data_IF_725876895942
#
_entry.id   IF_725876895942
#
_cell.length_a   1.000
_cell.length_b   1.000
_cell.length_c   1.000
_cell.angle_alpha   90.00
_cell.angle_beta   90.00
_cell.angle_gamma   90.00
#
_symmetry.space_group_name_H-M   'P 1'
#
loop_
_entity.id
_entity.type
_entity.pdbx_description
1 polymer ?
#
# COMPACT_ATOMS: atom_id res chain seq x y z
N UNK A 1 21.54 6.58 2.87
CA UNK A 1 22.39 5.46 2.01
C UNK A 1 21.22 3.61 1.95
N UNK A 2 20.98 3.14 1.00
CA UNK A 2 19.77 2.32 0.56
C UNK A 2 20.24 0.59 1.54
N UNK A 3 19.41 0.84 1.79
CA UNK A 3 19.71 -0.58 2.81
C UNK A 3 19.95 -1.82 1.98
N UNK A 4 20.61 -2.94 2.15
CA UNK A 4 21.23 -4.35 1.67
C UNK A 4 19.67 -4.85 1.09
N UNK A 5 19.01 -5.20 1.84
CA UNK A 5 17.90 -5.79 1.91
C UNK A 5 16.70 -5.37 0.84
N UNK A 6 16.87 -3.99 0.88
CA UNK A 6 15.93 -2.98 0.13
C UNK A 6 16.23 -2.96 -1.23
N UNK A 7 17.66 -3.11 -1.30
CA UNK A 7 18.47 -3.37 -2.69
C UNK A 7 18.16 -4.52 -3.33
N UNK A 8 18.43 -5.70 -2.72
CA UNK A 8 18.33 -7.12 -2.96
C UNK A 8 17.08 -7.15 -3.36
N UNK A 9 15.68 -6.88 -3.13
CA UNK A 9 14.41 -6.90 -3.73
C UNK A 9 14.45 -5.81 -5.10
N UNK A 10 14.73 -5.21 -5.42
CA UNK A 10 15.09 -4.21 -6.59
C UNK A 10 15.70 -4.95 -7.28
N UNK A 11 16.65 -5.63 -7.49
CA UNK A 11 18.09 -6.17 -8.17
C UNK A 11 17.24 -7.35 -8.46
N UNK A 12 16.16 -8.07 -7.89
CA UNK A 12 15.44 -9.25 -7.94
C UNK A 12 14.41 -8.92 -9.46
N UNK A 13 14.20 -7.62 -9.27
CA UNK A 13 12.86 -7.42 -10.13
C UNK A 13 13.11 -6.49 -11.21
N UNK A 14 14.43 -6.27 -11.51
CA UNK A 14 14.89 -4.69 -12.37
C UNK A 14 14.45 -5.09 -13.59
N UNK A 15 14.42 -6.29 -14.23
CA UNK A 15 14.47 -6.86 -15.65
C UNK A 15 12.76 -6.34 -16.07
N UNK A 16 11.85 -6.68 -14.57
CA UNK A 16 10.36 -6.34 -14.78
C UNK A 16 10.26 -4.75 -14.96
N UNK A 17 10.80 -3.93 -14.87
CA UNK A 17 10.40 -2.55 -14.41
C UNK A 17 9.82 -2.23 -13.01
N UNK A 18 9.20 -3.30 -12.68
CA UNK A 18 8.36 -3.04 -11.34
C UNK A 18 8.54 -4.05 -9.86
N UNK A 19 8.28 -4.16 -8.81
CA UNK A 19 8.69 -4.36 -7.48
C UNK A 19 6.67 -5.26 -7.36
N UNK A 20 6.86 -6.84 -7.46
CA UNK A 20 5.74 -7.21 -6.84
C UNK A 20 5.46 -7.06 -5.43
N UNK A 21 3.74 -6.78 -5.08
CA UNK A 21 3.36 -6.02 -4.08
C UNK A 21 4.35 -6.66 -2.43
N UNK A 22 4.51 -8.05 -2.38
CA UNK A 22 4.97 -8.79 -1.51
C UNK A 22 6.52 -8.47 -0.95
N UNK A 23 7.31 -8.11 -2.04
CA UNK A 23 8.53 -7.36 -1.96
C UNK A 23 8.41 -5.40 -1.87
N UNK A 24 7.39 -4.72 -2.31
CA UNK A 24 6.88 -3.39 -1.85
C UNK A 24 6.63 -3.17 -0.90
N UNK A 25 5.84 -4.64 -0.08
CA UNK A 25 5.72 -4.56 1.36
C UNK A 25 6.37 -4.49 1.83
N UNK A 26 7.29 -5.12 1.83
CA UNK A 26 9.23 -5.70 2.23
C UNK A 26 9.44 -4.77 2.42
N UNK A 27 9.69 -4.08 1.48
CA UNK A 27 10.96 -2.65 1.12
C UNK A 27 10.18 -1.75 2.89
N UNK A 28 8.56 -1.34 2.68
CA UNK A 28 7.89 -0.70 3.60
C UNK A 28 7.91 -0.88 5.10
N UNK A 29 7.93 -2.30 5.62
CA UNK A 29 8.20 -2.71 6.73
C UNK A 29 9.71 -2.52 7.12
N UNK A 30 10.32 -2.61 6.07
CA UNK A 30 12.03 -2.24 6.48
C UNK A 30 12.25 -1.08 7.08
N UNK A 31 11.38 0.30 6.66
CA UNK A 31 11.27 1.57 7.30
C UNK A 31 10.64 1.14 8.23
N UNK A 32 10.44 0.88 9.26
CA UNK A 32 9.00 0.94 10.20
C UNK A 32 7.64 1.67 9.84
N UNK A 33 7.09 1.67 8.45
CA UNK A 33 5.80 1.70 7.85
C UNK A 33 5.12 0.31 8.48
N UNK A 34 3.86 0.63 8.78
CA UNK A 34 3.12 -0.60 9.18
C UNK A 34 2.36 -1.28 8.37
N UNK A 35 2.17 -2.71 7.90
CA UNK A 35 1.87 -3.24 6.73
C UNK A 35 0.47 -4.41 7.42
N UNK A 36 -0.39 -4.83 6.31
CA UNK A 36 -1.30 -5.81 7.24
C UNK A 36 0.08 -7.69 7.63
N UNK A 37 -0.36 -8.12 8.44
CA UNK A 37 0.06 -9.36 8.51
C UNK A 37 -0.58 -10.24 7.58
N UNK A 38 0.54 -10.72 6.55
CA UNK A 38 -0.01 -11.84 5.08
C UNK A 38 0.99 -12.83 5.44
N UNK A 39 0.61 -14.03 4.62
CA UNK A 39 1.00 -15.14 4.07
C UNK A 39 0.93 -15.06 3.06
N UNK A 40 2.04 -15.56 2.27
CA UNK A 40 2.33 -15.97 0.68
C UNK A 40 2.33 -17.68 0.71
N UNK A 41 1.38 -18.00 -0.01
CA UNK A 41 1.07 -19.10 -0.30
C UNK A 41 -0.04 -19.91 -1.32
N UNK A 42 -0.05 -21.03 -1.68
CA UNK A 42 -0.15 -21.89 -2.87
C UNK A 42 -1.32 -22.97 -2.26
N UNK A 43 -1.22 -23.30 -0.82
CA UNK A 43 -1.54 -24.36 -0.14
C UNK A 43 -2.95 -23.39 1.04
N UNK A 44 -3.64 -24.42 0.24
CA UNK A 44 -4.88 -23.48 1.25
C UNK A 44 -5.21 -24.26 2.37
N UNK A 45 -4.52 -25.28 2.96
CA UNK A 45 -3.95 -25.45 4.53
C UNK A 45 -3.58 -24.48 5.07
N UNK A 46 -2.29 -23.82 4.34
CA UNK A 46 -1.92 -22.60 4.90
C UNK A 46 -2.44 -21.53 4.98
N UNK A 47 -3.13 -21.47 3.92
CA UNK A 47 -4.33 -19.81 4.19
C UNK A 47 -4.79 -20.07 5.17
N UNK A 48 -5.89 -21.50 5.18
CA UNK A 48 -7.41 -21.48 6.43
C UNK A 48 -5.97 -21.52 7.62
N UNK A 49 -5.20 -22.24 8.09
CA UNK A 49 -4.46 -21.92 9.06
C UNK A 49 -3.93 -20.27 9.56
N UNK A 50 -3.50 -19.54 8.57
CA UNK A 50 -3.72 -18.04 8.26
C UNK A 50 -5.18 -17.32 9.17
N UNK A 51 -5.87 -17.83 7.98
CA UNK A 51 -7.39 -17.18 8.57
C UNK A 51 -7.77 -17.68 10.18
N UNK A 52 -7.68 -19.09 10.61
CA UNK A 52 -8.35 -18.78 11.55
C UNK A 52 -7.59 -18.77 12.87
N UNK A 53 -5.98 -18.02 12.42
CA UNK A 53 -4.83 -17.49 13.25
C UNK A 53 -5.43 -16.02 13.50
N UNK A 54 -5.61 -15.32 11.82
CA UNK A 54 -6.11 -13.67 12.71
C UNK A 54 -7.72 -13.21 13.03
N UNK A 55 -8.63 -14.70 13.04
CA UNK A 55 -9.97 -14.34 13.24
C UNK A 55 -10.46 -13.17 13.32
N UNK A 56 -10.48 -12.66 11.94
CA UNK A 56 -11.54 -11.36 11.53
C UNK A 56 -11.24 -11.74 9.91
N UNK A 57 -11.80 -11.09 8.70
CA UNK A 57 -12.04 -11.33 7.54
C UNK A 57 -10.39 -11.29 7.09
N UNK A 58 -10.05 -11.96 5.58
CA UNK A 58 -8.93 -11.93 4.98
C UNK A 58 -9.32 -11.38 3.76
N UNK A 59 -8.38 -10.70 3.55
CA UNK A 59 -7.76 -10.28 1.92
C UNK A 59 -6.93 -11.59 0.76
N UNK A 60 -7.73 -12.07 0.16
CA UNK A 60 -6.94 -12.95 -1.30
C UNK A 60 -6.16 -11.70 -2.32
N UNK A 61 -5.05 -12.22 -2.60
CA UNK A 61 -4.95 -11.16 -3.60
C UNK A 61 -3.86 -11.87 -4.82
N UNK A 62 -3.70 -12.38 -5.97
CA UNK A 62 -3.30 -13.08 -6.88
C UNK A 62 -1.33 -11.64 -6.51
N UNK A 63 -0.73 -12.98 -6.92
CA UNK A 63 0.71 -12.20 -7.17
C UNK A 63 1.58 -12.63 -8.73
N UNK A 64 1.90 -11.36 -9.80
CA UNK A 64 1.90 -11.91 -10.70
C UNK A 64 3.09 -10.91 -11.04
N UNK A 65 3.89 -11.26 -12.02
CA UNK A 65 4.16 -10.81 -12.94
C UNK A 65 3.77 -9.72 -14.44
N UNK A 66 2.28 -10.22 -14.21
CA UNK A 66 1.48 -9.52 -15.61
C UNK A 66 0.86 -8.56 -15.17
N UNK A 67 0.49 -9.32 -14.24
CA UNK A 67 -1.09 -8.17 -13.10
C UNK A 67 -0.67 -7.05 -12.09
N UNK A 68 -0.40 -5.95 -13.04
CA UNK A 68 0.68 -4.48 -12.31
C UNK A 68 -1.11 -4.05 -11.62
N UNK A 69 -2.64 -3.77 -12.29
CA UNK A 69 -3.71 -3.66 -11.99
C UNK A 69 -4.51 -4.44 -11.54
N UNK A 70 -4.14 -5.33 -10.57
CA UNK A 70 -5.43 -6.49 -9.51
C UNK A 70 -6.46 -6.20 -10.08
N UNK A 71 -7.29 -5.12 -9.22
CA UNK A 71 -9.02 -4.80 -9.37
C UNK A 71 -9.13 -4.68 -10.63
N UNK A 72 -8.63 -4.50 -11.98
CA UNK A 72 -9.17 -4.36 -13.44
C UNK A 72 -9.16 -6.34 -13.91
N UNK A 73 -8.28 -6.86 -12.97
CA UNK A 73 -8.52 -8.58 -13.47
C UNK A 73 -9.16 -9.08 -12.46
N UNK A 74 -9.95 -8.58 -11.63
CA UNK A 74 -10.69 -8.85 -10.22
C UNK A 74 -9.46 -10.43 -9.49
N UNK A 75 -8.34 -9.74 -9.62
CA UNK A 75 -7.45 -10.30 -8.66
C UNK A 75 -7.58 -10.04 -6.94
N UNK A 76 -8.44 -9.43 -6.89
CA UNK A 76 -8.32 -9.22 -5.26
C UNK A 76 -9.73 -9.65 -4.87
N UNK A 77 -9.83 -10.12 -4.29
CA UNK A 77 -11.13 -11.12 -3.07
C UNK A 77 -10.58 -10.15 -1.49
N UNK A 78 -12.01 -9.57 -1.33
CA UNK A 78 -12.17 -9.09 -0.09
C UNK A 78 -13.22 -9.84 1.15
N UNK A 79 -13.34 -9.31 2.36
CA UNK A 79 -13.89 -10.04 2.99
C UNK A 79 -14.35 -11.63 2.85
N UNK A 80 -13.53 -12.31 2.92
CA UNK A 80 -13.13 -13.48 3.35
C UNK A 80 -12.91 -13.76 4.86
N UNK A 81 -14.31 -14.61 5.01
CA UNK A 81 -14.42 -15.00 6.90
C UNK A 81 -14.42 -16.45 6.78
N UNK A 82 -14.45 -17.49 6.01
CA UNK A 82 -14.60 -18.76 5.96
C UNK A 82 -13.62 -19.81 4.84
N UNK A 83 -13.48 -20.97 5.45
CA UNK A 83 -12.47 -21.74 4.69
C UNK A 83 -12.55 -22.15 3.26
N UNK A 84 -14.39 -22.37 3.23
CA UNK A 84 -15.21 -22.28 2.13
C UNK A 84 -14.98 -21.38 1.12
N UNK A 85 -15.39 -20.21 1.43
CA UNK A 85 -14.74 -18.95 0.61
C UNK A 85 -13.55 -18.53 -0.19
N UNK A 86 -12.84 -19.06 1.31
CA UNK A 86 -10.76 -18.96 0.80
C UNK A 86 -10.73 -20.02 -0.21
N UNK A 87 -11.13 -21.40 -0.07
CA UNK A 87 -10.83 -22.12 -1.03
C UNK A 87 -10.98 -21.99 -2.43
N UNK A 88 -12.44 -21.43 -2.64
CA UNK A 88 -13.29 -20.85 -3.62
C UNK A 88 -12.13 -20.14 -4.27
N UNK A 89 -11.87 -18.71 -3.75
CA UNK A 89 -11.36 -17.78 -4.39
C UNK A 89 -9.82 -18.24 -4.34
N UNK A 90 -9.55 -18.68 -3.79
CA UNK A 90 -7.52 -18.81 -4.16
C UNK A 90 -7.92 -20.40 -5.60
N UNK A 91 -8.62 -20.88 -5.88
CA UNK A 91 -8.47 -21.90 -7.11
C UNK A 91 -8.98 -21.12 -7.91
N UNK A 92 -10.01 -19.76 -7.92
CA UNK A 92 -10.11 -19.15 -9.13
C UNK A 92 -8.73 -17.82 -9.14
N UNK A 93 -7.88 -17.52 -8.59
CA UNK A 93 -6.95 -16.47 -8.33
C UNK A 93 -5.62 -17.49 -9.00
N UNK A 94 -5.59 -18.94 -8.90
CA UNK A 94 -4.47 -19.37 -9.22
C UNK A 94 -4.68 -19.62 -10.99
N UNK A 95 -6.09 -19.81 -11.20
CA UNK A 95 -6.55 -19.79 -12.44
C UNK A 95 -6.06 -18.76 -13.35
N UNK A 96 -5.72 -17.51 -12.97
CA UNK A 96 -5.33 -16.36 -13.97
C UNK A 96 -4.37 -16.61 -14.46
N UNK A 97 -3.86 -15.96 -15.74
CA UNK A 97 -2.80 -16.09 -16.65
C UNK A 97 -1.59 -14.96 -15.40
N UNK A 98 -0.55 -15.85 -15.30
CA UNK A 98 0.63 -15.14 -14.62
C UNK A 98 0.59 -15.20 -13.15
N UNK A 99 -0.47 -15.50 -12.79
CA UNK A 99 -1.03 -15.66 -10.95
C UNK A 99 0.33 -16.69 -10.69
N UNK A 100 1.29 -16.11 -9.40
CA UNK A 100 2.43 -17.09 -9.15
C UNK A 100 2.20 -17.66 -7.71
N UNK A 101 1.77 -16.74 -7.25
CA UNK A 101 1.47 -17.06 -5.84
C UNK A 101 0.15 -16.31 -5.52
N UNK A 102 -1.03 -16.63 -3.99
CA UNK A 102 -1.74 -15.74 -3.23
C UNK A 102 -1.10 -15.20 -2.24
N UNK A 103 -1.01 -14.09 -2.34
CA UNK A 103 -0.92 -13.25 -0.85
C UNK A 103 -2.67 -13.64 0.38
N UNK A 104 -2.34 -14.12 1.34
CA UNK A 104 -3.81 -13.52 1.95
C UNK A 104 -3.20 -13.07 2.98
N UNK A 105 -3.80 -11.90 3.46
CA UNK A 105 -3.36 -10.89 4.44
C UNK A 105 -4.69 -10.31 5.58
N UNK A 106 -4.32 -9.96 6.52
CA UNK A 106 -5.57 -9.17 7.34
C UNK A 106 -6.17 -8.00 6.55
N UNK A 107 -7.52 -8.23 6.73
CA UNK A 107 -8.52 -6.89 6.18
C UNK A 107 -8.50 -5.68 7.13
N UNK A 108 -8.26 -4.42 6.73
CA UNK A 108 -8.63 -3.82 7.32
C UNK A 108 -9.63 -2.58 7.36
N UNK A 109 -10.42 -2.25 8.01
CA UNK A 109 -11.52 -1.38 7.92
C UNK A 109 -10.63 0.11 8.67
N UNK A 110 -11.03 0.97 7.91
CA UNK A 110 -10.94 2.35 8.29
C UNK A 110 -10.94 3.37 7.38
N UNK A 111 -10.50 4.87 7.47
CA UNK A 111 -10.45 5.88 6.22
C UNK A 111 -9.27 5.50 5.44
N UNK A 112 -9.83 5.59 4.40
CA UNK A 112 -8.64 5.72 2.66
C UNK A 112 -7.78 6.54 2.86
N UNK A 113 -6.52 6.53 2.86
CA UNK A 113 -6.00 7.91 2.40
C UNK A 113 -5.00 7.08 1.56
N UNK A 114 -4.28 8.04 0.22
CA UNK A 114 -3.52 7.60 -1.06
C UNK A 114 -2.42 8.54 -0.75
N UNK A 115 -1.33 7.83 -0.69
CA UNK A 115 0.27 8.41 -0.63
C UNK A 115 1.24 8.25 -2.00
N UNK A 116 1.88 9.04 -2.82
CA UNK A 116 1.94 8.87 -3.76
C UNK A 116 3.60 9.55 -3.96
N UNK A 117 4.22 8.77 -4.79
CA UNK A 117 5.30 9.46 -5.06
C UNK A 117 5.65 9.39 -6.40
N UNK A 118 6.65 10.27 -6.63
CA UNK A 118 7.14 10.34 -8.30
C UNK A 118 8.46 11.27 -8.22
N UNK A 119 10.00 10.43 -9.05
CA UNK A 119 10.76 11.58 -9.55
C UNK A 119 9.99 13.09 -10.51
N UNK A 120 10.16 14.33 -10.11
CA UNK A 120 9.61 15.19 -10.60
C UNK A 120 11.07 15.55 -12.06
N UNK A 121 10.80 15.91 -12.91
CA UNK A 121 11.64 16.35 -13.72
C UNK A 121 12.48 17.62 -13.27
N UNK A 122 12.04 18.73 -12.70
CA UNK A 122 12.52 19.88 -11.85
C UNK A 122 12.29 20.04 -10.76
N UNK A 123 11.97 19.48 -9.88
CA UNK A 123 11.40 19.25 -8.43
C UNK A 123 12.55 17.75 -7.81
N UNK A 124 12.63 17.25 -8.61
CA UNK A 124 13.37 16.06 -7.47
C UNK A 124 12.06 15.13 -7.24
N UNK A 125 12.42 14.24 -6.18
CA UNK A 125 11.44 13.16 -5.80
C UNK A 125 10.25 14.39 -4.75
N UNK A 126 9.19 14.26 -5.31
CA UNK A 126 7.88 14.53 -4.68
C UNK A 126 7.16 13.90 -4.23
N UNK A 127 5.89 14.21 -3.27
CA UNK A 127 4.74 13.20 -2.46
C UNK A 127 3.86 13.87 -2.76
N UNK A 128 2.62 12.89 -3.10
CA UNK A 128 1.57 12.94 -3.07
C UNK A 128 0.75 12.75 -1.83
N UNK A 129 -0.27 12.88 -1.23
CA UNK A 129 -1.07 12.88 -0.19
C UNK A 129 -2.39 13.50 -0.37
N UNK A 130 -3.48 12.48 -0.72
CA UNK A 130 -4.85 12.52 -0.55
C UNK A 130 -5.68 12.12 -0.05
N UNK A 131 -7.04 12.40 0.06
CA UNK A 131 -8.10 10.88 0.63
C UNK A 131 -8.42 10.25 -0.26
N UNK A 132 -8.54 8.86 0.11
CA UNK A 132 -8.74 8.02 -0.86
C UNK A 132 -9.87 7.55 -1.03
N UNK A 133 -10.59 6.36 -1.57
CA UNK A 133 -12.03 5.81 -2.14
C UNK A 133 -12.96 6.39 -3.15
N UNK A 134 -13.46 5.78 -3.56
CA UNK A 134 -14.04 5.61 -5.17
C UNK A 134 -14.72 7.47 -5.23
N UNK A 135 -15.34 7.62 -4.46
CA UNK A 135 -15.62 9.00 -4.85
C UNK A 135 -14.71 10.32 -4.37
N UNK A 136 -13.55 10.01 -3.81
CA UNK A 136 -12.55 10.95 -3.91
C UNK A 136 -11.87 11.43 -4.88
N UNK A 137 -11.85 10.18 -5.81
CA UNK A 137 -10.96 10.16 -6.92
C UNK A 137 -11.42 11.23 -8.26
N UNK A 138 -12.80 11.46 -7.71
CA UNK A 138 -13.42 12.44 -8.91
C UNK A 138 -12.93 13.76 -8.60
N UNK A 139 -12.34 14.24 -7.31
CA UNK A 139 -12.49 15.45 -6.66
C UNK A 139 -10.77 15.77 -6.82
N UNK A 140 -9.88 14.62 -6.74
CA UNK A 140 -8.40 15.23 -6.87
C UNK A 140 -7.96 16.21 -5.80
N UNK A 141 -8.72 15.41 -4.63
CA UNK A 141 -8.60 16.49 -3.43
C UNK A 141 -6.91 15.79 -3.11
N UNK A 142 -5.75 16.59 -3.36
CA UNK A 142 -4.56 16.12 -3.13
C UNK A 142 -3.99 17.07 -2.92
N UNK A 143 -2.15 16.86 -1.97
CA UNK A 143 -1.46 17.96 -1.81
C UNK A 143 -0.40 17.25 -2.22
N UNK A 144 0.62 17.67 -2.79
CA UNK A 144 2.29 17.99 -2.98
C UNK A 144 2.83 18.48 -2.36
N UNK A 145 4.09 18.50 -2.01
CA UNK A 145 5.60 18.79 -1.18
C UNK A 145 6.71 18.22 -2.11
N UNK A 146 7.74 18.31 -2.12
CA UNK A 146 9.28 18.21 -2.09
C UNK A 146 9.52 17.10 -0.75
N UNK A 147 10.46 15.73 -1.21
CA UNK A 147 10.85 15.42 -0.62
C UNK A 147 11.95 15.33 0.32
N UNK A 148 12.81 15.34 0.99
CA UNK A 148 11.96 14.91 2.54
C UNK A 148 10.70 15.90 3.10
N UNK A 149 10.17 15.10 3.71
CA UNK A 149 9.11 15.49 4.45
C UNK A 149 9.23 16.11 5.92
N UNK A 150 9.03 17.02 6.62
CA UNK A 150 9.06 17.60 7.70
C UNK A 150 7.48 17.38 8.43
N UNK A 151 7.28 17.03 9.18
CA UNK A 151 5.83 16.80 10.57
C UNK A 151 5.12 18.63 10.04
N UNK A 152 5.66 19.42 9.68
CA UNK A 152 5.51 20.85 9.26
C UNK A 152 4.72 20.96 8.05
N UNK A 153 5.31 19.95 7.02
CA UNK A 153 4.71 20.09 5.92
C UNK A 153 3.45 19.26 5.43
N UNK A 154 3.71 18.18 6.40
CA UNK A 154 2.45 17.43 6.00
C UNK A 154 0.97 17.90 7.04
N UNK A 155 1.18 18.66 7.79
CA UNK A 155 0.32 19.77 8.69
C UNK A 155 -0.23 20.81 7.24
N UNK A 156 0.79 21.08 6.11
CA UNK A 156 0.25 22.20 5.61
C UNK A 156 -0.44 21.10 4.30
N UNK A 157 -0.01 19.96 3.88
CA UNK A 157 -0.61 18.85 3.06
C UNK A 157 -1.78 18.84 3.58
N UNK A 158 -2.51 18.82 4.81
CA UNK A 158 -3.47 18.24 5.17
C UNK A 158 -4.07 19.51 5.37
N UNK A 159 -3.76 20.47 5.64
CA UNK A 159 -4.67 21.55 5.64
C UNK A 159 -5.40 22.27 4.38
N UNK A 160 -4.80 22.13 3.61
CA UNK A 160 -4.78 22.06 1.96
C UNK A 160 -6.12 21.06 1.26
N UNK A 161 -5.86 19.80 2.19
CA UNK A 161 -7.51 18.84 1.18
C UNK A 161 -8.80 19.40 1.79
N UNK A 162 -9.38 19.64 0.90
CA UNK A 162 -11.30 19.82 1.14
C UNK A 162 -11.84 18.86 2.05
N UNK A 163 -11.25 17.37 1.95
CA UNK A 163 -12.20 17.04 2.82
C UNK A 163 -11.18 16.34 4.23
N UNK A 164 -10.42 17.44 4.44
CA UNK A 164 -9.61 17.23 5.76
C UNK A 164 -10.41 16.60 7.43
N UNK A 165 -11.75 17.56 6.96
CA UNK A 165 -12.74 17.02 8.58
C UNK A 165 -12.73 15.48 8.90
N UNK A 166 -12.28 15.08 7.49
CA UNK A 166 -12.67 13.38 7.76
C UNK A 166 -11.71 12.67 8.28
N UNK A 167 -10.38 13.68 8.07
CA UNK A 167 -9.52 12.66 8.92
C UNK A 167 -9.46 12.96 10.59
N UNK A 168 -10.36 14.34 11.15
CA UNK A 168 -11.12 14.48 12.27
C UNK A 168 -11.69 13.92 12.85
N UNK A 169 -12.69 13.19 12.11
CA UNK A 169 -13.83 12.42 12.55
C UNK A 169 -15.24 13.15 11.96
N UNK A 170 -16.46 12.78 10.88
CA UNK A 170 -17.62 13.14 10.76
C UNK A 170 -18.48 12.13 10.86
N UNK A 171 -20.09 12.64 10.74
CA UNK A 171 -21.05 11.91 11.25
C UNK A 171 -21.08 11.00 12.87
N UNK A 172 -19.77 10.91 13.90
CA UNK A 172 -20.20 10.30 14.81
C UNK A 172 -18.95 8.91 14.27
N UNK A 173 -17.80 8.56 13.73
CA UNK A 173 -16.66 8.40 13.19
C UNK A 173 -15.77 8.74 13.77
N UNK A 174 -14.78 8.38 14.33
CA UNK A 174 -13.61 8.83 14.91
C UNK A 174 -12.74 8.95 13.55
N UNK A 175 -12.04 10.24 14.19
CA UNK A 175 -11.09 10.50 13.58
C UNK A 175 -9.35 9.77 13.27
N UNK A 176 -9.01 10.34 12.47
CA UNK A 176 -7.58 9.44 12.05
C UNK A 176 -6.33 9.80 13.46
N UNK A 177 -5.47 8.47 13.90
CA UNK A 177 -4.53 8.56 14.38
C UNK A 177 -3.58 9.99 13.43
N UNK A 178 -3.22 11.08 14.00
CA UNK A 178 -2.36 12.46 13.73
C UNK A 178 -0.74 11.89 13.36
N UNK A 179 -0.78 11.54 14.69
CA UNK A 179 0.65 11.29 15.11
C UNK A 179 1.30 10.47 13.89
N UNK A 180 0.33 9.26 13.84
CA UNK A 180 0.87 7.65 13.45
C UNK A 180 0.96 8.41 11.74
N UNK A 181 -0.14 9.25 10.98
CA UNK A 181 -0.10 9.62 9.85
C UNK A 181 0.76 10.53 9.68
N UNK A 182 1.04 11.15 10.51
CA UNK A 182 2.40 11.88 10.48
C UNK A 182 3.79 11.70 9.99
N UNK A 183 4.10 10.61 11.20
CA UNK A 183 4.94 9.88 11.34
C UNK A 183 5.35 8.66 10.14
N UNK A 184 4.04 8.18 9.56
CA UNK A 184 4.25 7.26 7.95
C UNK A 184 4.69 8.25 6.68
N UNK A 185 3.99 9.42 7.13
CA UNK A 185 4.67 10.52 5.74
C UNK A 185 5.66 10.88 5.73
N UNK A 186 6.27 11.19 6.99
CA UNK A 186 7.61 11.68 6.94
C UNK A 186 8.40 10.27 6.75
N UNK A 187 8.82 9.36 7.35
CA UNK A 187 8.83 7.59 7.16
C UNK A 187 9.05 7.76 6.00
N UNK A 188 7.77 7.60 5.13
CA UNK A 188 7.73 7.70 3.48
C UNK A 188 8.92 8.01 2.55
N UNK A 189 8.63 10.14 3.00
CA UNK A 189 9.22 10.70 2.07
C UNK A 189 11.17 10.12 2.60
N UNK A 190 11.18 9.88 3.71
CA UNK A 190 12.89 9.71 3.99
C UNK A 190 13.05 8.67 2.60
N UNK A 191 12.41 7.38 2.78
CA UNK A 191 12.15 6.01 1.58
C UNK A 191 12.26 6.72 0.52
N UNK A 192 11.52 7.70 -0.32
CA UNK A 192 11.20 8.09 -1.10
C UNK A 192 13.19 8.80 -1.74
N UNK A 193 13.33 9.55 -1.28
CA UNK A 193 14.76 10.13 -1.40
C UNK A 193 16.06 9.52 -1.05
N UNK A 194 15.91 7.88 -0.54
CA UNK A 194 16.73 6.54 -0.42
C UNK A 194 16.17 6.14 -1.76
N UNK A 195 15.52 6.21 -2.15
CA UNK A 195 15.05 5.54 -3.60
C UNK A 195 15.29 5.95 -5.19
N UNK A 196 15.57 7.87 -4.84
CA UNK A 196 15.71 8.38 -5.77
C UNK A 196 16.11 7.84 -6.90
N UNK A 197 17.30 7.27 -6.93
CA UNK A 197 18.08 6.46 -8.29
C UNK A 197 17.24 5.47 -9.05
N UNK A 198 16.82 4.46 -8.27
CA UNK A 198 15.84 3.50 -8.24
C UNK A 198 14.24 3.38 -9.02
N UNK A 199 13.90 4.50 -8.28
CA UNK A 199 12.24 4.16 -8.64
C UNK A 199 11.96 5.53 -9.56
N UNK A 200 11.06 5.06 -10.64
CA UNK A 200 10.04 5.88 -11.08
C UNK A 200 8.88 6.53 -10.15
N UNK A 201 8.50 5.71 -9.85
CA UNK A 201 6.70 6.34 -8.69
C UNK A 201 6.71 5.13 -7.56
N UNK A 202 6.30 5.26 -6.78
CA UNK A 202 5.85 4.23 -5.76
C UNK A 202 4.36 5.48 -5.19
N UNK A 203 3.61 4.02 -5.47
CA UNK A 203 1.85 4.49 -5.09
C UNK A 203 1.50 3.56 -3.55
N UNK A 204 1.26 4.09 -2.74
CA UNK A 204 0.21 3.22 -1.78
C UNK A 204 -1.11 3.68 -1.78
N UNK A 205 -2.11 2.88 -2.44
CA UNK A 205 -3.13 2.78 -2.55
C UNK A 205 -4.00 1.61 -2.57
N UNK A 206 -4.93 1.43 -1.27
CA UNK A 206 -4.98 2.12 0.13
C UNK A 206 -3.82 2.25 0.48
N UNK A 207 -4.07 3.41 1.60
CA UNK A 207 -3.72 2.83 3.26
C UNK A 207 -4.62 3.32 4.05
N UNK A 208 -4.80 2.68 4.83
CA UNK A 208 -5.82 2.47 5.92
C UNK A 208 -5.36 2.94 7.03
N UNK A 209 -6.65 4.27 7.47
CA UNK A 209 -5.77 5.15 8.38
C UNK A 209 -7.06 4.67 9.70
N UNK A 210 -6.88 4.42 10.95
CA UNK A 210 -7.64 3.96 12.01
C UNK A 210 -7.21 5.11 13.13
N UNK A 211 -7.71 5.32 14.50
CA UNK A 211 -7.49 5.95 15.85
C UNK A 211 -6.25 5.16 16.31
N UNK A 212 -5.63 4.06 15.72
CA UNK A 212 -4.56 3.21 16.57
C UNK A 212 -3.53 3.04 15.12
N UNK A 213 -3.79 2.86 13.88
CA UNK A 213 -3.37 2.44 12.70
C UNK A 213 -3.32 3.67 11.72
N UNK A 214 -1.85 3.46 10.80
CA UNK A 214 -1.71 3.71 9.66
C UNK A 214 -1.25 2.67 8.82
N UNK A 215 -2.19 1.69 8.00
CA UNK A 215 -1.82 0.68 7.63
C UNK A 215 -1.47 0.29 6.23
N UNK A 216 -0.22 0.42 5.14
CA UNK A 216 -0.35 0.79 4.01
C UNK A 216 -1.16 -1.34 3.68
N UNK A 217 -2.46 -0.93 3.39
CA UNK A 217 -2.79 -2.23 2.42
C UNK A 217 -3.10 -2.73 0.83
N UNK A 218 -2.35 -1.95 0.15
CA UNK A 218 -1.09 -1.95 -0.88
C UNK A 218 -0.51 -1.27 -1.56
N UNK A 219 0.98 -1.69 -1.90
CA UNK A 219 1.88 -1.01 -2.77
C UNK A 219 2.23 -1.08 -3.63
N UNK A 220 2.58 -0.51 -4.90
CA UNK A 220 3.17 -0.16 -5.84
C UNK A 220 4.34 0.41 -6.21
N UNK A 221 5.32 0.00 -6.86
CA UNK A 221 7.25 0.61 -6.55
C UNK A 221 7.14 0.38 -8.24
N UNK A 222 7.35 1.24 -9.16
CA UNK A 222 7.89 1.11 -10.41
C UNK A 222 8.89 1.86 -10.35
N UNK A 223 10.13 1.00 -10.83
CA UNK A 223 11.70 1.35 -11.19
C UNK A 223 11.84 1.98 -12.09
N UNK A 224 12.89 2.40 -12.77
CA UNK A 224 13.77 3.30 -13.57
C UNK A 224 14.15 2.43 -14.35
N UNK A 225 13.23 2.77 -16.03
CA UNK A 225 13.88 2.19 -17.00
C UNK A 225 15.23 2.47 -17.10
N UNK A 226 16.20 1.59 -17.37
CA UNK A 226 18.11 2.21 -17.97
C UNK A 226 17.44 2.84 -18.61
#
# INVERSE_FOLDING_TARGET
>A
MLKKKIRTIIDAHKDMGWVMEPGAKAIMKSQGLDIPDFVLTNSFEKAEKFLKKINRPVVAKAVSRKILHKTEHQAVVTEIRSGGHLKKEMERLLKLDGCESILIEEMAEGLEVIIGAKNDFQFGPVVVFGIGGTSVEIYNDTAIRMAPLKPEDVFSMIASLKAKALLYGYRGKDGVNMEVLTSTLVKFSHLIMALENHMESLDLNPVICTKDRCIIADARLILKTA
#
